data_IF_284942932649
#
_entry.id   IF_284942932649
#
_cell.length_a   1.000
_cell.length_b   1.000
_cell.length_c   1.000
_cell.angle_alpha   90.00
_cell.angle_beta   90.00
_cell.angle_gamma   90.00
#
_symmetry.space_group_name_H-M   'P 1'
#
loop_
_entity.id
_entity.type
_entity.pdbx_description
1 polymer ?
#
# COMPACT_ATOMS: atom_id res chain seq x y z
N UNK A 1 -13.50 -22.57 1.72
CA UNK A 1 -14.46 -21.20 1.47
C UNK A 1 -13.58 -20.13 1.05
N UNK A 2 -14.19 -20.04 -0.35
CA UNK A 2 -13.72 -18.40 -0.77
C UNK A 2 -14.73 -17.46 -0.16
N UNK A 3 -14.65 -16.28 0.32
CA UNK A 3 -15.74 -15.35 0.42
C UNK A 3 -15.95 -15.11 -0.56
N UNK A 4 -17.45 -14.97 -1.32
CA UNK A 4 -18.26 -14.85 -1.53
C UNK A 4 -18.53 -13.07 -0.86
N UNK A 5 -18.29 -12.20 -1.07
CA UNK A 5 -18.38 -10.87 -0.63
C UNK A 5 -16.98 -9.68 -0.47
N UNK A 6 -17.46 -8.76 -0.43
CA UNK A 6 -16.59 -7.57 0.15
C UNK A 6 -15.79 -8.13 1.13
N UNK A 7 -14.67 -8.07 0.50
CA UNK A 7 -13.60 -7.80 1.52
C UNK A 7 -12.98 -6.52 2.31
N UNK A 8 -14.07 -5.30 2.32
CA UNK A 8 -13.55 -3.94 2.74
C UNK A 8 -13.95 -4.18 4.60
N UNK A 9 -15.24 -4.72 4.61
CA UNK A 9 -15.60 -4.74 6.23
C UNK A 9 -14.46 -5.64 7.22
N UNK A 10 -14.02 -7.03 6.44
CA UNK A 10 -13.13 -7.63 6.97
C UNK A 10 -11.37 -7.47 7.23
N UNK A 11 -10.97 -6.90 5.75
CA UNK A 11 -10.00 -5.98 6.40
C UNK A 11 -9.90 -4.60 7.69
N UNK A 12 -10.97 -3.88 7.58
CA UNK A 12 -10.78 -2.63 8.34
C UNK A 12 -11.27 -3.28 10.07
N UNK A 13 -11.92 -5.23 9.92
CA UNK A 13 -12.08 -5.85 11.19
C UNK A 13 -10.59 -5.98 11.51
N UNK A 14 -9.94 -7.02 10.96
CA UNK A 14 -8.29 -7.47 10.99
C UNK A 14 -7.60 -6.07 11.25
N UNK A 15 -7.69 -4.81 10.94
CA UNK A 15 -6.51 -3.79 10.85
C UNK A 15 -6.73 -3.48 12.35
N UNK A 16 -7.97 -3.18 12.76
CA UNK A 16 -8.31 -2.81 14.10
C UNK A 16 -7.67 -4.20 15.69
N UNK A 17 -7.82 -5.02 14.72
CA UNK A 17 -6.93 -6.66 15.53
C UNK A 17 -5.66 -6.10 15.96
N UNK A 18 -4.77 -5.70 14.48
CA UNK A 18 -3.73 -5.66 14.49
C UNK A 18 -2.91 -3.61 14.60
N UNK A 19 -4.01 -2.90 15.40
CA UNK A 19 -4.11 -1.58 15.69
C UNK A 19 -2.48 -1.45 16.75
N UNK A 20 -1.60 -2.64 17.26
CA UNK A 20 -1.07 -2.62 18.33
C UNK A 20 0.11 -2.50 17.68
N UNK A 21 0.17 -3.14 16.53
CA UNK A 21 1.51 -2.85 15.30
C UNK A 21 1.89 -1.62 14.96
N UNK A 22 0.87 -0.57 14.94
CA UNK A 22 1.09 0.68 13.88
C UNK A 22 -0.12 1.58 14.51
N UNK A 23 0.16 3.10 14.65
CA UNK A 23 -1.22 3.85 15.48
C UNK A 23 -0.96 5.50 14.59
N UNK A 24 0.23 5.27 13.64
CA UNK A 24 0.01 6.70 13.26
C UNK A 24 -0.49 6.97 12.19
N UNK A 25 -0.80 5.37 11.37
CA UNK A 25 -1.40 5.87 9.80
C UNK A 25 -2.43 4.31 9.67
N UNK A 26 -3.24 4.13 9.22
CA UNK A 26 -4.13 3.28 8.65
C UNK A 26 -4.26 3.02 7.31
N UNK A 27 -4.63 2.20 6.28
CA UNK A 27 -5.02 2.19 4.99
C UNK A 27 -5.34 1.27 4.40
N UNK A 28 -6.42 0.57 3.06
CA UNK A 28 -6.25 -0.79 2.67
C UNK A 28 -6.62 -0.24 0.94
N UNK A 29 -6.34 -1.41 -0.01
CA UNK A 29 -6.31 -0.77 -0.58
C UNK A 29 -7.42 -2.01 -1.34
N UNK A 30 -8.01 -2.68 -2.44
CA UNK A 30 -9.12 -3.43 -3.05
C UNK A 30 -9.29 -3.42 -4.36
N UNK A 31 -9.50 -4.89 -5.09
CA UNK A 31 -9.77 -4.99 -6.56
C UNK A 31 -10.88 -5.52 -6.63
N UNK A 32 -11.12 -4.98 -7.78
CA UNK A 32 -12.99 -4.92 -7.63
C UNK A 32 -13.22 -5.46 -8.85
N UNK A 33 -11.94 -6.56 -9.54
CA UNK A 33 -11.72 -7.61 -10.59
C UNK A 33 -11.85 -6.42 -12.33
N UNK A 34 -11.41 -5.22 -12.16
CA UNK A 34 -10.88 -3.91 -12.82
C UNK A 34 -9.94 -3.49 -12.14
N UNK A 35 -10.03 -2.27 -11.12
CA UNK A 35 -8.82 -1.72 -10.60
C UNK A 35 -8.84 -1.43 -9.08
N UNK A 36 -7.79 -1.33 -9.07
CA UNK A 36 -7.41 -1.04 -7.23
C UNK A 36 -8.12 0.40 -6.60
N UNK A 37 -8.93 0.40 -6.01
CA UNK A 37 -9.09 0.98 -5.34
C UNK A 37 -8.56 1.60 -3.95
N UNK A 38 -8.32 2.59 -3.00
CA UNK A 38 -7.62 2.75 -1.74
C UNK A 38 -8.12 3.92 -1.10
N UNK A 39 -8.08 3.79 0.49
CA UNK A 39 -8.39 4.37 1.18
C UNK A 39 -7.47 4.66 2.53
N UNK A 40 -6.72 5.64 2.87
CA UNK A 40 -5.42 5.92 3.85
C UNK A 40 -5.10 7.34 4.10
N UNK A 41 -4.78 7.21 5.18
CA UNK A 41 -4.78 8.44 5.88
C UNK A 41 -4.05 8.73 7.38
N UNK A 42 -3.70 9.67 8.13
CA UNK A 42 -3.01 9.37 9.45
C UNK A 42 -4.16 9.23 10.43
N UNK A 43 -3.86 8.48 11.14
CA UNK A 43 -4.50 8.24 12.40
C UNK A 43 -4.52 6.86 12.95
N UNK A 44 -5.61 6.53 13.42
CA UNK A 44 -6.13 4.90 13.86
C UNK A 44 -7.25 4.41 12.68
N UNK A 45 -7.13 2.85 12.67
CA UNK A 45 -7.96 2.17 11.52
C UNK A 45 -8.98 2.77 11.99
N UNK A 46 -9.85 3.17 13.14
CA UNK A 46 -11.36 3.78 13.00
C UNK A 46 -11.30 5.21 13.15
N UNK A 47 -10.25 6.27 12.91
CA UNK A 47 -10.72 7.50 13.02
C UNK A 47 -10.34 7.48 11.45
N UNK A 48 -9.38 6.76 10.23
CA UNK A 48 -9.03 6.52 9.33
C UNK A 48 -9.86 6.40 8.18
N UNK A 49 -10.70 4.74 8.26
CA UNK A 49 -11.48 3.38 7.75
C UNK A 49 -12.80 4.07 7.97
N UNK A 50 -13.40 5.50 7.86
CA UNK A 50 -14.87 5.80 7.71
C UNK A 50 -15.34 6.86 6.30
N UNK A 51 -16.46 7.43 7.22
CA UNK A 51 -16.77 8.43 5.83
C UNK A 51 -17.36 7.73 4.62
N UNK A 52 -17.53 9.03 3.52
CA UNK A 52 -17.57 8.69 1.76
C UNK A 52 -16.65 7.69 1.46
N UNK A 53 -15.60 7.54 1.33
CA UNK A 53 -14.44 7.40 0.44
C UNK A 53 -13.94 6.06 0.91
N UNK A 54 -14.60 5.71 2.39
CA UNK A 54 -14.02 4.26 2.95
C UNK A 54 -15.48 3.39 2.25
N UNK A 55 -16.68 4.19 2.51
CA UNK A 55 -17.85 3.42 2.01
C UNK A 55 -18.39 3.30 0.47
N UNK A 56 -17.52 4.00 -0.71
CA UNK A 56 -17.01 3.30 -2.04
C UNK A 56 -16.48 2.41 -2.27
N UNK A 57 -15.42 2.28 -1.21
CA UNK A 57 -14.55 0.86 -1.74
C UNK A 57 -15.46 -0.49 -1.59
N UNK A 58 -15.01 -1.27 -3.05
CA UNK A 58 -16.02 -2.34 -3.22
C UNK A 58 -14.97 -3.50 -3.76
N UNK A 59 -14.82 -4.41 -3.03
CA UNK A 59 -13.52 -5.29 -4.04
C UNK A 59 -13.79 -7.10 -3.20
N UNK A 60 -13.61 -8.22 -3.49
CA UNK A 60 -13.02 -9.15 -3.22
C UNK A 60 -11.95 -9.66 -2.84
N UNK A 61 -11.49 -9.09 -3.40
CA UNK A 61 -9.44 -9.00 -2.71
C UNK A 61 -9.09 -7.84 -2.45
N UNK A 62 -8.34 -7.88 -1.12
CA UNK A 62 -7.68 -6.45 -0.65
C UNK A 62 -6.11 -6.38 -0.28
N UNK A 63 -5.58 -5.57 0.27
CA UNK A 63 -4.73 -5.64 1.33
C UNK A 63 -4.53 -4.14 2.34
N UNK A 64 -4.14 -4.61 3.41
CA UNK A 64 -4.09 -3.47 4.56
C UNK A 64 -3.26 -3.23 5.28
N UNK A 65 -3.06 -1.76 5.51
CA UNK A 65 -1.70 -1.75 6.63
C UNK A 65 -1.97 -0.81 7.84
N UNK A 66 -1.22 -1.38 8.98
CA UNK A 66 -1.09 -0.05 10.08
C UNK A 66 0.19 0.30 9.99
N UNK A 67 0.71 1.48 10.03
CA UNK A 67 1.85 2.27 10.07
C UNK A 67 2.66 2.14 11.35
N UNK A 68 3.46 2.18 12.23
CA UNK A 68 4.84 2.56 13.10
C UNK A 68 5.58 3.36 12.04
N UNK A 69 5.81 4.85 12.38
CA UNK A 69 7.17 5.17 11.82
C UNK A 69 8.25 4.30 12.11
N UNK A 70 8.75 3.35 11.31
CA UNK A 70 10.49 3.23 11.50
C UNK A 70 11.49 3.90 10.62
N UNK A 71 10.91 3.66 9.26
CA UNK A 71 11.35 4.93 8.39
C UNK A 71 10.59 6.16 7.32
N UNK A 72 11.14 7.15 7.13
CA UNK A 72 10.12 8.08 6.62
C UNK A 72 9.60 8.82 7.24
N UNK A 73 9.40 9.95 6.97
CA UNK A 73 8.82 10.89 7.89
C UNK A 73 7.16 10.32 8.16
N UNK A 74 6.57 10.78 9.02
CA UNK A 74 5.39 11.03 9.99
C UNK A 74 4.08 11.55 9.30
N UNK A 75 3.72 11.47 7.79
CA UNK A 75 2.94 12.48 6.34
C UNK A 75 2.21 11.28 5.99
N UNK A 76 0.74 11.84 5.35
CA UNK A 76 -0.24 11.36 4.94
C UNK A 76 0.39 10.80 3.21
N UNK A 77 1.94 11.30 2.98
CA UNK A 77 2.40 10.56 1.48
C UNK A 77 3.23 9.29 2.14
N UNK A 78 3.25 8.80 3.42
CA UNK A 78 3.66 7.67 3.34
C UNK A 78 2.87 6.68 3.56
N UNK A 79 1.77 6.86 3.76
CA UNK A 79 0.42 6.05 4.27
C UNK A 79 0.89 4.81 3.27
N UNK A 80 0.25 4.16 3.53
CA UNK A 80 -0.23 2.26 3.25
C UNK A 80 -0.85 1.89 3.22
N UNK A 81 -1.78 0.90 1.96
CA UNK A 81 -0.61 0.68 0.93
C UNK A 81 -0.54 1.68 -0.32
N UNK A 82 0.51 1.41 -0.41
CA UNK A 82 0.91 1.86 -1.53
C UNK A 82 0.77 1.59 -3.13
N UNK A 83 -0.08 2.64 -3.74
CA UNK A 83 -0.22 1.83 -5.26
C UNK A 83 0.00 2.54 -6.18
N UNK A 84 0.31 1.91 -7.12
CA UNK A 84 1.01 2.16 -8.66
C UNK A 84 0.09 1.65 -9.57
N UNK A 85 -0.06 2.32 -10.77
CA UNK A 85 -0.73 2.13 -12.21
C UNK A 85 0.40 2.12 -13.07
N UNK A 86 0.43 0.94 -13.57
CA UNK A 86 1.45 0.62 -14.73
C UNK A 86 0.74 0.08 -15.90
N UNK A 87 1.76 -0.41 -17.28
CA UNK A 87 0.93 -0.31 -18.30
C UNK A 87 -0.01 -1.83 -18.23
N UNK A 88 1.26 -2.91 -17.50
CA UNK A 88 0.61 -4.24 -16.78
C UNK A 88 -0.29 -4.59 -15.92
N UNK A 89 -1.13 -3.74 -15.23
CA UNK A 89 -2.36 -3.30 -14.69
C UNK A 89 -1.58 -2.73 -13.49
N UNK A 90 -2.87 -2.77 -12.25
CA UNK A 90 -2.80 -1.64 -10.87
C UNK A 90 -1.73 -2.44 -10.22
N UNK A 91 -0.68 -2.00 -9.40
CA UNK A 91 -0.66 -2.48 -8.13
C UNK A 91 -0.57 -2.10 -6.80
N UNK A 92 -1.03 -2.82 -5.72
CA UNK A 92 -0.58 -2.62 -4.48
C UNK A 92 -0.01 -3.20 -3.77
N UNK A 93 1.27 -2.31 -2.75
CA UNK A 93 1.85 -2.84 -2.03
C UNK A 93 1.65 -2.49 -0.42
N UNK A 94 1.87 -3.41 0.35
CA UNK A 94 2.16 -2.95 1.81
C UNK A 94 3.24 -3.75 2.66
N UNK A 95 3.75 -3.57 3.22
CA UNK A 95 5.49 -3.57 3.48
C UNK A 95 5.54 -3.41 5.28
N UNK A 96 5.95 -4.21 5.91
CA UNK A 96 6.25 -3.98 7.33
C UNK A 96 7.57 -4.67 7.51
N UNK A 97 8.86 -3.86 7.55
CA UNK A 97 9.97 -4.13 8.08
C UNK A 97 11.26 -2.92 7.08
N UNK A 98 11.79 -3.09 7.25
CA UNK A 98 12.90 -1.89 6.62
C UNK A 98 14.22 -2.52 5.89
N UNK A 99 14.22 -1.88 4.61
CA UNK A 99 15.63 -2.24 3.76
C UNK A 99 17.07 -1.78 4.24
N UNK A 100 17.26 -2.08 4.35
CA UNK A 100 19.07 -1.68 4.68
C UNK A 100 19.78 -0.40 4.20
N UNK A 101 19.04 -0.94 2.85
CA UNK A 101 20.67 -0.53 2.29
C UNK A 101 19.33 0.35 0.85
N UNK A 102 18.50 0.98 1.76
CA UNK A 102 17.71 1.72 0.80
C UNK A 102 17.96 2.86 0.40
N UNK A 103 18.91 3.89 0.93
CA UNK A 103 19.20 4.75 1.04
C UNK A 103 20.24 4.88 -0.74
N UNK A 104 21.01 3.69 -0.61
CA UNK A 104 21.84 3.66 -1.57
C UNK A 104 21.28 2.95 -2.77
N UNK A 105 20.08 2.28 -2.75
CA UNK A 105 19.12 1.71 -3.75
C UNK A 105 18.46 3.32 -4.15
N UNK A 106 18.05 4.54 -3.66
CA UNK A 106 17.13 5.33 -3.84
C UNK A 106 18.17 6.05 -4.63
N UNK A 107 19.31 6.38 -5.00
CA UNK A 107 20.24 7.42 -4.83
C UNK A 107 20.77 6.79 -6.12
N UNK A 108 20.85 5.34 -6.52
CA UNK A 108 20.86 5.01 -7.41
C UNK A 108 19.96 4.99 -9.15
N UNK A 109 18.79 4.89 -8.37
CA UNK A 109 17.46 4.64 -9.17
C UNK A 109 17.00 6.25 -9.68
N UNK A 110 17.41 7.05 -8.55
CA UNK A 110 17.20 8.63 -8.66
C UNK A 110 18.30 9.01 -10.21
N UNK A 111 19.50 8.22 -9.43
CA UNK A 111 20.36 8.47 -10.84
C UNK A 111 20.16 8.21 -12.43
N UNK A 112 19.14 7.38 -12.34
CA UNK A 112 19.01 6.92 -13.38
C UNK A 112 17.52 7.32 -14.08
N UNK A 113 16.70 8.05 -13.18
CA UNK A 113 15.68 9.40 -13.32
C UNK A 113 14.79 8.90 -13.01
N UNK A 114 14.50 7.99 -11.75
CA UNK A 114 13.42 7.52 -11.33
C UNK A 114 13.21 8.75 -10.31
N UNK A 115 11.68 9.38 -9.84
CA UNK A 115 10.70 10.05 -8.82
C UNK A 115 9.99 9.16 -8.13
N UNK A 116 10.36 9.59 -6.68
CA UNK A 116 9.42 9.34 -5.38
C UNK A 116 9.17 9.96 -4.46
N UNK A 117 7.86 9.61 -4.50
CA UNK A 117 6.84 10.62 -4.14
C UNK A 117 6.71 10.37 -2.47
N UNK A 118 7.45 9.62 -1.92
CA UNK A 118 7.10 9.22 -0.74
C UNK A 118 8.56 9.23 0.07
N UNK A 119 9.06 9.29 1.32
CA UNK A 119 10.39 9.01 1.95
C UNK A 119 10.72 7.73 2.03
N UNK A 120 9.42 6.56 2.34
CA UNK A 120 9.48 4.80 2.32
C UNK A 120 10.41 4.63 1.83
N UNK A 121 10.92 3.45 2.44
CA UNK A 121 11.61 2.03 1.29
C UNK A 121 10.57 1.21 0.80
N UNK A 122 9.59 1.21 1.04
CA UNK A 122 8.41 0.91 0.47
C UNK A 122 7.93 1.36 -0.86
N UNK A 123 8.53 2.35 -0.94
CA UNK A 123 8.12 2.67 -2.56
C UNK A 123 9.46 2.04 -3.51
N UNK A 124 10.31 1.89 -2.66
CA UNK A 124 11.25 1.37 -3.38
C UNK A 124 10.83 -0.23 -4.12
N UNK A 125 10.25 -1.05 -2.96
CA UNK A 125 9.83 -2.25 -3.46
C UNK A 125 8.93 -2.38 -4.71
N UNK A 126 7.64 -0.88 -4.41
CA UNK A 126 6.50 -1.21 -5.41
C UNK A 126 6.97 -0.59 -6.48
N UNK A 127 8.13 0.21 -6.65
CA UNK A 127 8.91 0.75 -8.03
C UNK A 127 9.81 -0.04 -8.97
N UNK A 128 10.39 -1.03 -8.45
CA UNK A 128 11.66 -2.14 -8.66
C UNK A 128 9.97 -3.07 -9.29
N UNK A 129 9.45 -3.79 -8.49
CA UNK A 129 7.90 -4.54 -9.34
C UNK A 129 7.47 -4.24 -10.27
N UNK A 130 6.45 -3.05 -10.14
CA UNK A 130 6.52 -2.63 -11.53
C UNK A 130 7.82 -2.52 -12.90
N UNK A 131 8.27 -1.97 -12.44
CA UNK A 131 9.18 -1.79 -13.81
C UNK A 131 9.62 -3.54 -14.07
N UNK A 132 10.27 -4.36 -13.30
CA UNK A 132 10.19 -5.80 -13.84
C UNK A 132 9.06 -6.60 -14.37
N UNK A 133 8.23 -6.00 -13.78
CA UNK A 133 6.62 -6.72 -14.56
C UNK A 133 6.72 -6.23 -15.82
N UNK A 134 7.23 -4.89 -16.37
CA UNK A 134 6.87 -4.37 -17.53
C UNK A 134 8.12 -5.05 -18.61
N UNK A 135 9.14 -5.66 -18.45
CA UNK A 135 9.90 -6.22 -18.86
C UNK A 135 10.18 -7.91 -18.73
N UNK A 136 9.58 -8.63 -18.07
CA UNK A 136 8.88 -9.72 -17.55
C UNK A 136 7.81 -9.84 -17.60
N UNK A 137 7.05 -10.64 -18.61
CA UNK A 137 5.87 -10.96 -17.89
C UNK A 137 5.83 -11.93 -16.69
N UNK A 138 4.53 -12.00 -15.90
CA UNK A 138 4.63 -13.00 -14.64
C UNK A 138 4.86 -13.72 -15.44
N UNK A 139 5.93 -14.65 -14.42
CA UNK A 139 6.29 -16.09 -14.35
C UNK A 139 5.27 -17.25 -14.14
N UNK A 140 3.73 -16.94 -13.99
CA UNK A 140 3.14 -17.36 -13.92
C UNK A 140 2.02 -17.80 -15.08
#
# INVERSE_FOLDING_TARGET
MALEGDAVPHLKKALRIIQHRGQEAAGIAVYNGKTISYHRGMGLVHEVLTGRQYNSLVGNTGIGHVRYSTSGSSCAENCQPITVNTKEGDLALAHNGDIVNAASIRTKLQSEGWAFLTSTDSEIIVRIMATELSISPDPI
#
